data_IF_235939245648
#
_entry.id   IF_235939245648
#
_cell.length_a   1.000
_cell.length_b   1.000
_cell.length_c   1.000
_cell.angle_alpha   90.00
_cell.angle_beta   90.00
_cell.angle_gamma   90.00
#
_symmetry.space_group_name_H-M   'P 1'
#
loop_
_entity.id
_entity.type
_entity.pdbx_description
1 polymer ?
#
# COMPACT_ATOMS: atom_id res chain seq x y z
N UNK A 1 5.71 -2.45 0.61
CA UNK A 1 7.40 -1.70 1.49
C UNK A 1 7.46 -0.44 0.39
N UNK A 2 6.79 0.56 0.23
CA UNK A 2 7.55 1.69 -0.17
C UNK A 2 8.13 2.79 0.32
N UNK A 3 9.09 2.53 1.44
CA UNK A 3 10.24 3.63 1.92
C UNK A 3 10.91 3.98 1.13
N UNK A 4 11.02 4.42 0.18
CA UNK A 4 12.20 5.48 -0.24
C UNK A 4 11.80 7.32 -0.43
N UNK A 5 12.11 8.17 0.48
CA UNK A 5 12.73 9.23 -0.02
C UNK A 5 12.49 9.83 -1.38
N UNK A 6 11.42 10.21 -1.70
CA UNK A 6 11.65 11.25 -2.56
C UNK A 6 11.91 12.56 -2.38
N UNK A 7 13.51 12.30 -2.37
CA UNK A 7 14.33 14.13 -2.88
C UNK A 7 14.17 14.14 -4.49
N UNK A 8 13.80 15.49 -4.05
CA UNK A 8 13.77 16.38 -5.68
C UNK A 8 14.57 16.11 -6.66
N UNK A 9 14.53 16.82 -7.85
CA UNK A 9 15.54 16.52 -9.01
C UNK A 9 15.43 15.29 -9.62
N UNK A 10 13.89 14.26 -10.56
CA UNK A 10 14.04 13.71 -11.54
C UNK A 10 14.88 14.54 -13.02
N UNK A 11 15.70 14.28 -13.17
CA UNK A 11 16.32 13.71 -14.74
C UNK A 11 14.85 13.36 -15.96
N UNK A 12 15.22 14.85 -16.78
CA UNK A 12 14.61 15.05 -17.79
C UNK A 12 14.43 13.88 -19.09
N UNK A 13 14.71 12.63 -19.44
CA UNK A 13 14.48 11.69 -19.60
C UNK A 13 13.42 10.27 -19.71
N UNK A 14 12.68 10.34 -19.22
CA UNK A 14 11.75 9.10 -19.22
C UNK A 14 10.54 9.15 -20.25
N UNK A 15 10.18 9.53 -21.62
CA UNK A 15 9.27 9.65 -22.55
C UNK A 15 8.88 7.88 -22.37
N UNK A 16 7.58 7.94 -21.61
CA UNK A 16 6.56 6.76 -21.96
C UNK A 16 5.67 7.78 -23.07
N UNK A 17 5.08 6.71 -24.27
CA UNK A 17 4.15 7.17 -25.49
C UNK A 17 3.19 8.04 -25.01
N UNK A 18 2.67 8.59 -23.71
CA UNK A 18 1.88 9.71 -23.30
C UNK A 18 2.69 11.30 -22.53
N UNK A 19 3.82 10.77 -22.27
CA UNK A 19 4.73 12.12 -22.01
C UNK A 19 5.56 12.61 -22.79
N UNK A 20 6.07 13.20 -23.32
CA UNK A 20 6.86 13.39 -24.91
C UNK A 20 7.29 14.73 -23.55
N UNK A 21 8.78 15.40 -23.87
CA UNK A 21 8.99 16.32 -22.95
C UNK A 21 8.54 17.82 -23.14
N UNK A 22 7.68 17.84 -23.90
CA UNK A 22 6.98 19.16 -24.34
C UNK A 22 5.39 18.89 -23.86
N UNK A 23 4.74 19.41 -23.02
CA UNK A 23 3.46 19.03 -22.68
C UNK A 23 2.76 20.05 -23.86
N UNK A 24 2.50 19.46 -24.68
CA UNK A 24 2.31 19.97 -26.22
C UNK A 24 0.49 19.63 -26.07
N UNK A 25 -0.50 21.03 -26.95
CA UNK A 25 -1.78 20.43 -26.91
C UNK A 25 -2.61 18.93 -27.29
N UNK A 26 -1.79 18.31 -28.07
CA UNK A 26 -2.79 17.27 -29.26
C UNK A 26 -2.61 16.05 -27.51
N UNK A 27 -1.54 16.00 -27.40
CA UNK A 27 -0.82 14.93 -26.11
C UNK A 27 -2.35 15.23 -24.97
N UNK A 28 -2.50 16.49 -24.62
CA UNK A 28 -3.21 17.24 -23.61
C UNK A 28 -4.69 16.34 -24.07
N UNK A 29 -4.84 16.63 -24.71
CA UNK A 29 -6.56 16.29 -25.70
C UNK A 29 -6.29 14.72 -25.70
N UNK A 30 -5.60 14.61 -26.64
CA UNK A 30 -5.60 12.77 -26.23
C UNK A 30 -5.58 11.70 -25.26
N UNK A 31 -5.11 12.48 -23.73
CA UNK A 31 -5.39 12.51 -22.64
C UNK A 31 -6.68 12.27 -22.10
N UNK A 32 -6.94 13.87 -22.62
CA UNK A 32 -8.12 14.18 -22.00
C UNK A 32 -9.53 13.59 -22.74
N UNK A 33 -9.42 12.87 -24.07
CA UNK A 33 -10.61 12.25 -24.59
C UNK A 33 -10.26 10.45 -23.76
N UNK A 34 -9.22 10.13 -23.67
CA UNK A 34 -9.28 8.62 -23.12
C UNK A 34 -9.55 8.72 -21.62
N UNK A 35 -9.30 9.63 -20.85
CA UNK A 35 -9.95 9.29 -19.47
C UNK A 35 -11.18 9.70 -19.40
N UNK A 36 -12.41 10.58 -20.47
CA UNK A 36 -13.50 10.83 -20.61
C UNK A 36 -14.15 9.64 -21.47
N UNK A 37 -13.46 9.05 -22.14
CA UNK A 37 -14.35 8.20 -22.68
C UNK A 37 -13.80 6.71 -22.76
N UNK A 38 -12.75 6.29 -21.46
CA UNK A 38 -12.77 4.84 -21.23
C UNK A 38 -13.71 4.62 -19.84
N UNK A 39 -14.64 3.88 -20.18
CA UNK A 39 -15.39 3.78 -18.75
C UNK A 39 -15.36 2.30 -18.34
N UNK A 40 -15.00 0.92 -19.22
CA UNK A 40 -15.18 -0.15 -18.46
C UNK A 40 -13.98 -0.52 -18.02
N UNK A 41 -12.63 -0.29 -18.76
CA UNK A 41 -11.18 -1.29 -18.65
C UNK A 41 -10.75 -0.44 -17.06
N UNK A 42 -11.22 0.64 -17.06
CA UNK A 42 -10.73 1.45 -15.96
C UNK A 42 -11.19 1.22 -14.48
N UNK A 43 -12.15 0.73 -14.23
CA UNK A 43 -12.81 0.19 -13.25
C UNK A 43 -12.82 -1.11 -12.80
N UNK A 44 -12.23 -1.56 -13.83
CA UNK A 44 -11.38 -3.42 -13.60
C UNK A 44 -9.96 -3.20 -13.04
N UNK A 45 -9.77 -2.50 -13.79
CA UNK A 45 -8.19 -1.69 -12.93
C UNK A 45 -8.29 -1.64 -11.79
N UNK A 46 -9.10 -0.37 -11.54
CA UNK A 46 -9.10 0.02 -9.86
C UNK A 46 -9.88 -0.87 -8.92
N UNK A 47 -10.73 -2.03 -9.64
CA UNK A 47 -11.03 -3.07 -8.54
C UNK A 47 -9.66 -4.05 -7.94
N UNK A 48 -9.03 -4.36 -9.54
CA UNK A 48 -7.87 -5.27 -9.32
C UNK A 48 -7.02 -4.85 -8.48
N UNK A 49 -6.90 -3.49 -8.44
CA UNK A 49 -5.78 -3.05 -7.93
C UNK A 49 -6.37 -2.58 -6.42
N UNK A 50 -7.16 -2.32 -5.63
CA UNK A 50 -7.98 -2.53 -4.55
C UNK A 50 -7.64 -4.38 -3.60
N UNK A 51 -8.19 -4.89 -4.93
CA UNK A 51 -7.95 -6.70 -4.35
C UNK A 51 -6.35 -6.99 -4.40
N UNK A 52 -5.49 -6.47 -5.36
CA UNK A 52 -4.12 -6.63 -4.85
C UNK A 52 -3.69 -6.14 -3.23
N UNK A 53 -3.99 -5.08 -3.06
CA UNK A 53 -3.97 -3.85 -1.57
C UNK A 53 -4.31 -5.00 -0.59
N UNK A 54 -5.97 -5.56 -0.60
CA UNK A 54 -6.18 -6.57 0.31
C UNK A 54 -5.08 -7.50 0.30
N UNK A 55 -5.27 -8.52 -0.52
CA UNK A 55 -4.31 -9.46 -0.80
C UNK A 55 -3.02 -9.29 -0.28
N UNK A 56 -2.48 -8.22 -0.22
CA UNK A 56 -1.16 -7.89 0.28
C UNK A 56 -1.60 -7.63 1.70
N UNK A 57 -2.34 -6.98 2.42
CA UNK A 57 -2.78 -6.68 4.01
C UNK A 57 -3.08 -8.23 4.49
N UNK A 58 -3.49 -9.47 3.64
CA UNK A 58 -4.12 -10.62 4.25
C UNK A 58 -2.75 -11.46 4.03
N UNK A 59 -1.77 -11.25 3.27
CA UNK A 59 -0.53 -12.12 3.07
C UNK A 59 0.23 -11.81 4.17
N UNK A 60 0.39 -10.28 4.80
CA UNK A 60 1.41 -10.06 5.94
C UNK A 60 0.49 -10.90 7.42
N UNK A 61 -0.51 -10.45 7.69
CA UNK A 61 -1.46 -11.21 8.31
C UNK A 61 -1.17 -12.76 8.66
N UNK A 62 -1.38 -13.15 7.47
CA UNK A 62 -1.37 -14.79 7.27
C UNK A 62 0.32 -14.98 7.85
N UNK A 63 1.27 -14.25 7.47
CA UNK A 63 2.76 -14.51 7.77
C UNK A 63 2.97 -14.73 9.47
N UNK A 64 1.65 -13.47 10.09
CA UNK A 64 2.06 -13.07 11.66
C UNK A 64 1.29 -14.44 12.02
N UNK A 65 0.18 -14.91 11.50
CA UNK A 65 -0.76 -15.96 12.51
C UNK A 65 0.11 -17.09 12.02
N UNK A 66 0.91 -17.28 11.26
CA UNK A 66 1.21 -18.55 10.96
C UNK A 66 2.74 -18.49 11.98
N UNK A 67 3.50 -17.32 12.07
CA UNK A 67 4.73 -17.25 12.68
C UNK A 67 4.38 -17.36 14.22
N UNK A 68 3.33 -16.96 14.45
CA UNK A 68 2.46 -17.45 15.85
C UNK A 68 2.18 -18.63 16.49
N UNK A 69 1.41 -19.48 15.34
CA UNK A 69 1.64 -20.62 15.57
C UNK A 69 2.54 -21.89 15.69
N UNK A 70 3.87 -21.14 15.00
CA UNK A 70 4.91 -21.88 14.80
C UNK A 70 5.81 -21.73 15.89
N UNK A 71 5.51 -20.51 16.88
CA UNK A 71 6.05 -20.29 18.46
C UNK A 71 5.55 -20.34 19.35
N UNK A 72 4.43 -21.43 18.77
CA UNK A 72 3.16 -21.70 20.16
C UNK A 72 2.66 -20.13 21.02
N UNK A 73 2.31 -19.35 20.56
CA UNK A 73 1.52 -18.38 20.78
C UNK A 73 2.29 -17.02 21.31
N UNK A 74 3.67 -17.04 21.67
CA UNK A 74 4.82 -16.30 22.34
C UNK A 74 4.74 -15.27 21.08
N UNK A 75 4.46 -15.38 19.50
CA UNK A 75 4.26 -14.16 19.12
C UNK A 75 3.28 -12.69 19.27
N UNK A 76 2.78 -13.11 19.77
CA UNK A 76 1.34 -12.23 20.06
C UNK A 76 1.99 -10.77 20.20
N UNK A 77 1.22 -9.89 19.81
CA UNK A 77 1.74 -8.11 19.56
C UNK A 77 1.74 -7.68 20.89
N UNK A 78 0.88 -7.74 21.68
CA UNK A 78 0.74 -6.75 23.07
C UNK A 78 1.82 -7.39 23.93
N UNK A 79 2.04 -8.89 24.44
CA UNK A 79 2.97 -9.69 24.95
C UNK A 79 4.45 -9.09 24.76
N UNK A 80 4.61 -9.20 23.70
CA UNK A 80 6.11 -9.14 22.68
C UNK A 80 6.65 -7.16 23.24
N UNK A 81 5.50 -6.37 23.26
CA UNK A 81 6.06 -5.20 23.38
C UNK A 81 5.97 -5.01 24.57
N UNK A 82 5.33 -5.20 25.96
CA UNK A 82 5.75 -5.41 27.15
C UNK A 82 6.40 -5.91 27.67
N UNK A 83 6.91 -6.81 27.43
CA UNK A 83 8.43 -7.31 27.72
C UNK A 83 9.54 -7.02 27.13
N UNK A 84 9.31 -6.00 26.10
CA UNK A 84 10.32 -5.41 25.70
C UNK A 84 10.51 -3.87 26.25
N UNK A 85 9.49 -3.73 26.82
CA UNK A 85 9.29 -2.60 27.44
C UNK A 85 10.12 -2.29 28.84
N UNK A 86 9.52 -3.48 29.59
CA UNK A 86 9.85 -4.19 30.75
C UNK A 86 11.62 -4.35 30.75
N UNK A 87 12.28 -4.53 29.72
CA UNK A 87 13.73 -5.10 29.28
C UNK A 87 13.90 -6.52 29.34
N UNK A 88 12.83 -6.99 29.20
CA UNK A 88 13.28 -8.47 28.92
C UNK A 88 13.06 -8.94 27.57
N UNK A 89 14.05 -9.86 27.37
CA UNK A 89 14.25 -10.87 25.96
C UNK A 89 12.79 -12.03 26.12
N UNK A 90 11.40 -11.62 24.90
CA UNK A 90 10.20 -12.13 25.01
C UNK A 90 10.34 -13.43 24.34
N UNK A 91 11.54 -13.37 23.73
CA UNK A 91 12.06 -14.80 22.88
C UNK A 91 12.99 -15.89 23.19
N UNK A 92 13.32 -15.27 24.58
CA UNK A 92 14.16 -15.80 25.46
C UNK A 92 13.89 -17.68 26.09
N UNK A 93 12.43 -17.38 25.96
CA UNK A 93 11.98 -18.63 26.56
C UNK A 93 11.09 -19.71 25.30
N UNK A 94 11.17 -18.93 24.12
CA UNK A 94 11.09 -20.09 23.14
C UNK A 94 12.43 -20.33 22.85
N UNK A 95 13.45 -19.52 22.61
CA UNK A 95 14.97 -20.28 22.03
C UNK A 95 15.92 -20.16 23.46
N UNK A 96 16.07 -21.69 23.72
CA UNK A 96 16.73 -21.42 25.27
C UNK A 96 18.17 -21.37 24.35
N UNK A 97 19.50 -20.59 25.12
CA UNK A 97 20.79 -20.70 24.57
C UNK A 97 21.34 -22.16 25.07
N UNK A 98 21.30 -22.55 26.10
CA UNK A 98 21.67 -23.51 26.95
C UNK A 98 20.83 -24.90 27.17
N UNK A 99 21.64 -26.09 26.99
CA UNK A 99 20.91 -27.32 27.24
C UNK A 99 21.50 -28.15 28.19
N UNK A 100 21.15 -28.56 28.78
CA UNK A 100 21.15 -30.30 29.45
C UNK A 100 21.27 -31.29 28.92
N UNK A 101 22.47 -31.76 28.37
CA UNK A 101 23.27 -32.77 28.00
C UNK A 101 23.66 -34.05 28.65
N UNK A 102 22.72 -34.82 28.81
CA UNK A 102 23.29 -36.37 29.51
C UNK A 102 23.71 -37.12 28.23
N UNK A 103 25.66 -37.84 28.77
CA UNK A 103 26.00 -38.37 28.48
C UNK A 103 26.14 -39.87 29.34
N UNK A 104 26.24 -41.06 28.75
CA UNK A 104 26.65 -42.13 29.10
C UNK A 104 27.33 -42.85 29.04
N UNK A 105 28.40 -43.08 29.80
CA UNK A 105 29.80 -43.97 29.92
C UNK A 105 29.51 -45.16 30.46
N UNK A 106 30.26 -46.22 30.23
CA UNK A 106 30.63 -47.13 31.20
C UNK A 106 31.69 -47.39 31.86
N UNK A 107 31.65 -47.37 33.25
CA UNK A 107 32.55 -47.69 33.80
C UNK A 107 33.86 -48.99 33.72
N UNK A 108 34.74 -48.94 34.29
CA UNK A 108 35.96 -49.89 34.21
C UNK A 108 34.94 -51.43 35.16
N UNK A 109 34.11 -51.32 36.05
CA UNK A 109 33.18 -52.25 36.11
C UNK A 109 31.99 -52.74 35.58
N UNK A 110 31.73 -52.00 34.26
CA UNK A 110 30.97 -52.38 33.50
C UNK A 110 29.27 -51.57 33.66
N UNK A 111 29.52 -50.98 34.69
CA UNK A 111 28.14 -49.86 35.06
C UNK A 111 28.26 -48.27 34.55
N UNK A 112 27.21 -48.62 34.27
CA UNK A 112 26.51 -47.45 33.66
C UNK A 112 26.53 -45.51 34.39
N UNK A 113 27.58 -45.61 33.88
CA UNK A 113 27.75 -43.90 34.48
C UNK A 113 27.25 -42.37 33.82
N UNK A 114 25.83 -41.96 34.17
CA UNK A 114 25.23 -40.31 33.91
C UNK A 114 26.24 -39.12 34.45
N UNK A 115 26.40 -38.90 33.32
CA UNK A 115 27.25 -37.22 33.39
C UNK A 115 26.78 -36.37 32.00
N UNK A 116 26.42 -35.24 33.37
CA UNK A 116 25.59 -34.13 32.92
C UNK A 116 26.71 -32.63 32.47
N UNK A 117 26.21 -32.51 31.31
CA UNK A 117 26.92 -31.44 30.45
C UNK A 117 26.41 -30.10 30.29
N UNK A 118 26.45 -28.79 30.72
CA UNK A 118 25.65 -27.91 30.00
C UNK A 118 26.21 -27.59 27.98
N UNK A 119 25.31 -27.84 27.42
CA UNK A 119 25.67 -27.22 25.93
C UNK A 119 25.13 -26.14 25.63
N UNK A 120 25.46 -25.23 24.33
CA UNK A 120 25.18 -24.23 24.25
C UNK A 120 24.57 -24.23 22.99
N UNK A 121 23.65 -23.52 22.34
CA UNK A 121 22.90 -23.79 21.11
C UNK A 121 22.83 -22.49 20.33
N UNK A 122 23.80 -22.58 19.74
CA UNK A 122 24.30 -21.23 18.88
C UNK A 122 23.47 -20.61 17.73
N UNK A 123 22.22 -21.95 17.21
CA UNK A 123 20.91 -21.68 16.33
C UNK A 123 20.16 -20.67 16.93
N UNK A 124 19.74 -20.84 18.11
CA UNK A 124 18.76 -20.25 18.88
C UNK A 124 19.02 -19.09 19.56
N UNK A 125 20.43 -18.91 19.17
CA UNK A 125 20.52 -17.50 19.70
C UNK A 125 20.62 -16.56 18.54
N UNK A 126 20.80 -17.11 17.57
CA UNK A 126 20.48 -16.08 16.09
C UNK A 126 18.85 -15.96 16.20
N UNK A 127 18.53 -16.90 15.87
CA UNK A 127 16.75 -17.04 16.34
C UNK A 127 16.32 -16.19 16.85
N UNK A 128 16.49 -16.15 18.08
CA UNK A 128 16.07 -15.34 18.97
C UNK A 128 15.73 -13.87 18.70
N UNK A 129 17.22 -13.07 18.17
CA UNK A 129 17.24 -12.07 17.51
C UNK A 129 16.68 -11.69 16.35
N UNK A 130 16.69 -12.62 15.26
CA UNK A 130 16.05 -12.64 13.76
C UNK A 130 14.50 -12.29 14.28
N UNK A 131 13.99 -13.25 15.08
CA UNK A 131 12.57 -13.55 14.95
C UNK A 131 12.14 -12.01 15.86
N UNK A 132 12.96 -11.41 16.65
CA UNK A 132 12.32 -10.51 17.61
C UNK A 132 12.77 -9.61 16.47
N UNK A 133 13.12 -9.15 15.32
CA UNK A 133 13.35 -8.04 14.51
C UNK A 133 12.10 -8.12 13.27
N UNK A 134 11.73 -9.55 12.99
CA UNK A 134 11.39 -9.75 12.59
C UNK A 134 9.48 -9.73 13.14
N UNK A 135 9.12 -9.44 14.55
CA UNK A 135 8.34 -9.13 14.81
C UNK A 135 8.49 -7.05 14.53
N UNK A 136 9.02 -6.74 15.02
CA UNK A 136 8.67 -5.26 14.58
C UNK A 136 8.22 -4.81 13.25
N UNK A 137 9.32 -6.09 12.22
CA UNK A 137 8.70 -5.81 10.96
C UNK A 137 8.02 -5.90 10.55
N UNK A 138 6.88 -6.89 10.77
CA UNK A 138 5.71 -7.72 10.36
C UNK A 138 4.96 -6.68 11.20
N UNK A 139 4.39 -6.21 12.02
CA UNK A 139 3.69 -5.35 12.99
C UNK A 139 3.72 -3.95 12.06
N UNK A 140 4.74 -3.64 11.47
CA UNK A 140 4.81 -2.12 11.06
C UNK A 140 4.72 -2.26 9.55
N UNK A 141 4.99 -3.65 9.12
CA UNK A 141 4.15 -3.82 7.43
C UNK A 141 3.09 -4.09 7.69
N UNK A 142 2.21 -4.34 8.73
CA UNK A 142 0.90 -4.65 9.10
C UNK A 142 0.01 -3.13 8.95
N UNK A 143 0.62 -2.17 9.46
CA UNK A 143 0.24 -1.32 9.73
C UNK A 143 0.66 -0.10 9.15
N UNK A 144 1.09 -0.21 8.78
CA UNK A 144 1.45 0.69 6.80
C UNK A 144 0.72 0.10 5.99
N UNK A 145 0.56 -1.12 5.63
CA UNK A 145 -0.85 -1.56 4.74
C UNK A 145 -1.65 -1.62 4.63
N UNK A 146 -2.55 -1.68 6.31
CA UNK A 146 -4.10 -1.54 6.82
C UNK A 146 -3.77 0.04 6.65
N UNK A 147 -3.38 1.22 7.10
CA UNK A 147 -3.66 2.28 7.02
C UNK A 147 -3.61 2.57 5.44
N UNK A 148 -2.88 2.38 4.47
CA UNK A 148 -2.67 2.45 2.95
C UNK A 148 -3.92 2.22 2.56
N UNK A 149 -4.81 1.16 2.94
CA UNK A 149 -5.42 0.33 2.52
C UNK A 149 -7.02 1.02 3.09
N UNK A 150 -7.05 1.73 4.25
CA UNK A 150 -8.47 2.44 4.85
C UNK A 150 -8.20 3.80 4.34
N UNK A 151 -7.33 4.27 3.92
CA UNK A 151 -6.88 5.69 2.73
C UNK A 151 -7.82 5.20 1.91
N UNK A 152 -7.36 4.20 0.85
CA UNK A 152 -8.12 3.78 -0.23
C UNK A 152 -9.27 3.45 -0.01
N UNK A 153 -10.01 2.57 0.50
CA UNK A 153 -11.61 2.96 1.26
C UNK A 153 -11.87 3.55 1.04
N UNK A 154 -11.44 4.73 2.23
CA UNK A 154 -12.24 5.93 2.07
C UNK A 154 -12.26 6.52 0.36
N UNK A 155 -11.00 6.95 -0.03
CA UNK A 155 -11.42 7.56 -1.41
C UNK A 155 -12.45 6.92 -2.07
N UNK A 156 -12.67 5.58 -2.00
CA UNK A 156 -13.12 4.38 -3.13
C UNK A 156 -14.97 4.85 -2.27
N UNK A 157 -15.20 4.57 -1.04
CA UNK A 157 -16.74 5.00 -0.42
C UNK A 157 -16.76 6.56 -0.23
N UNK A 158 -16.57 7.11 -0.42
CA UNK A 158 -16.58 8.93 0.02
C UNK A 158 -16.30 9.69 -1.04
N UNK A 159 -17.36 10.11 -1.92
CA UNK A 159 -16.76 11.29 -3.07
C UNK A 159 -16.60 12.48 -2.55
N UNK A 160 -16.93 12.67 -1.64
CA UNK A 160 -16.49 14.14 -1.26
C UNK A 160 -14.97 14.06 -0.74
N UNK A 161 -14.22 12.98 -0.35
CA UNK A 161 -12.82 12.82 -0.18
C UNK A 161 -12.37 12.70 -1.50
N UNK A 162 -13.07 12.61 -2.63
CA UNK A 162 -12.13 12.50 -4.08
C UNK A 162 -12.19 13.78 -4.64
N UNK A 163 -12.85 14.83 -4.24
CA UNK A 163 -13.17 15.67 -4.24
C UNK A 163 -11.89 16.74 -3.52
N UNK A 164 -11.83 16.22 -2.16
CA UNK A 164 -10.80 16.90 -1.54
C UNK A 164 -9.44 16.53 -2.17
N UNK A 165 -9.13 15.07 -2.29
CA UNK A 165 -8.03 14.47 -3.24
C UNK A 165 -7.38 15.23 -4.44
N UNK A 166 -8.29 15.26 -5.53
CA UNK A 166 -8.31 15.78 -6.71
C UNK A 166 -7.78 17.45 -6.34
N UNK A 167 -8.50 18.13 -5.42
CA UNK A 167 -7.97 19.59 -5.26
C UNK A 167 -7.16 19.51 -4.48
N UNK A 168 -6.32 18.92 -3.55
CA UNK A 168 -5.25 18.73 -2.69
C UNK A 168 -3.90 18.83 -3.92
N UNK A 169 -4.09 18.20 -4.97
CA UNK A 169 -2.93 17.97 -6.30
C UNK A 169 -3.20 18.57 -7.68
N UNK A 170 -4.02 19.17 -7.74
CA UNK A 170 -4.36 20.11 -8.39
C UNK A 170 -4.26 21.90 -7.55
N UNK A 171 -3.31 22.27 -8.00
CA UNK A 171 -3.37 23.78 -7.67
C UNK A 171 -4.19 24.97 -8.35
N UNK A 172 -4.79 25.61 -7.09
CA UNK A 172 -5.43 26.54 -7.20
C UNK A 172 -6.88 26.24 -8.74
N UNK A 173 -7.63 24.71 -8.65
CA UNK A 173 -8.98 24.56 -9.19
C UNK A 173 -9.81 24.75 -7.76
N UNK A 174 -10.66 25.43 -8.67
CA UNK A 174 -12.20 25.69 -7.73
C UNK A 174 -12.55 24.61 -7.86
N UNK A 175 -13.54 24.52 -6.18
CA UNK A 175 -14.28 22.82 -5.61
C UNK A 175 -15.12 22.66 -6.46
N UNK A 176 -16.39 23.82 -7.08
CA UNK A 176 -17.36 23.54 -8.45
C UNK A 176 -16.91 22.88 -9.57
N UNK A 177 -15.51 23.25 -9.97
CA UNK A 177 -15.13 22.66 -11.35
C UNK A 177 -14.21 21.05 -10.81
N UNK A 178 -13.75 21.16 -9.53
CA UNK A 178 -13.49 19.46 -9.02
C UNK A 178 -14.46 18.62 -9.02
N UNK A 179 -16.11 19.22 -8.26
CA UNK A 179 -16.67 18.30 -8.22
C UNK A 179 -17.37 18.00 -9.30
N UNK A 180 -18.11 18.72 -10.30
CA UNK A 180 -18.27 18.42 -11.59
C UNK A 180 -17.15 17.59 -12.69
N UNK A 181 -15.82 17.18 -11.89
CA UNK A 181 -15.22 16.05 -12.49
C UNK A 181 -15.48 15.01 -12.07
N UNK A 182 -15.58 15.17 -11.05
CA UNK A 182 -15.86 13.69 -9.62
C UNK A 182 -17.60 13.28 -10.50
N UNK A 183 -18.00 14.08 -10.05
CA UNK A 183 -19.50 13.57 -10.54
C UNK A 183 -20.12 12.70 -12.06
N UNK A 184 -18.97 13.54 -12.72
CA UNK A 184 -19.62 13.05 -14.37
C UNK A 184 -18.52 11.94 -14.98
N UNK A 185 -17.47 11.34 -13.96
CA UNK A 185 -16.48 10.68 -14.40
C UNK A 185 -16.92 9.01 -13.83
N UNK A 186 -16.73 8.62 -14.69
CA UNK A 186 -16.60 6.78 -13.53
C UNK A 186 -15.65 6.88 -12.16
N UNK A 187 -16.15 5.76 -11.51
CA UNK A 187 -14.49 6.01 -9.95
C UNK A 187 -13.47 5.39 -10.70
N UNK A 188 -13.39 4.24 -11.31
CA UNK A 188 -12.10 4.12 -12.27
C UNK A 188 -11.39 5.03 -12.83
N UNK A 189 -12.27 5.91 -13.51
CA UNK A 189 -11.87 7.22 -14.43
C UNK A 189 -11.14 8.57 -13.22
N UNK A 190 -11.94 8.63 -12.07
CA UNK A 190 -11.48 9.14 -11.03
C UNK A 190 -10.29 8.91 -10.40
N UNK A 191 -9.67 7.69 -10.56
CA UNK A 191 -9.08 6.46 -9.68
C UNK A 191 -7.47 6.65 -10.56
N UNK A 192 -7.60 6.32 -11.57
CA UNK A 192 -6.62 6.38 -12.71
C UNK A 192 -6.51 7.97 -12.67
N UNK A 193 -7.10 9.18 -12.76
CA UNK A 193 -6.80 10.44 -13.04
C UNK A 193 -5.82 10.75 -11.99
N UNK A 194 -6.32 10.18 -10.36
CA UNK A 194 -5.52 10.68 -9.42
C UNK A 194 -4.15 9.83 -9.10
N UNK A 195 -4.36 8.79 -10.08
CA UNK A 195 -2.73 7.86 -10.24
C UNK A 195 -1.74 8.62 -10.51
N UNK A 196 -2.47 9.47 -11.93
CA UNK A 196 -1.70 10.57 -12.99
C UNK A 196 -1.14 11.43 -12.33
N UNK A 197 -2.04 11.96 -11.24
CA UNK A 197 -1.66 13.16 -10.58
C UNK A 197 -0.58 13.34 -9.40
N UNK A 198 -0.25 12.21 -9.12
CA UNK A 198 0.44 11.41 -8.01
C UNK A 198 2.21 11.50 -8.88
N UNK A 199 1.98 11.41 -10.12
CA UNK A 199 3.39 11.55 -10.93
C UNK A 199 3.38 12.28 -12.11
N UNK A 200 2.17 13.34 -11.80
CA UNK A 200 2.21 14.40 -12.86
C UNK A 200 2.49 16.15 -11.95
N UNK A 201 3.84 17.03 -12.41
CA UNK A 201 3.75 18.18 -12.11
C UNK A 201 2.23 19.25 -11.53
N UNK A 202 2.02 19.58 -10.31
CA UNK A 202 0.84 20.14 -9.98
C UNK A 202 0.24 20.96 -11.42
N UNK A 203 1.26 21.94 -12.01
CA UNK A 203 0.67 23.10 -13.14
C UNK A 203 0.04 22.18 -13.85
N UNK A 204 0.94 20.92 -14.75
CA UNK A 204 0.68 20.26 -15.66
C UNK A 204 -1.03 19.54 -15.51
N UNK A 205 -1.66 18.83 -13.89
CA UNK A 205 -2.30 18.71 -13.76
C UNK A 205 -3.17 19.02 -13.70
N UNK A 206 -3.15 20.23 -12.99
CA UNK A 206 -4.60 21.07 -13.26
C UNK A 206 -4.59 21.39 -14.58
N UNK A 207 -3.64 21.69 -15.37
CA UNK A 207 -4.24 22.07 -16.43
C UNK A 207 -5.34 21.33 -17.16
N UNK A 208 -4.77 19.58 -16.83
CA UNK A 208 -5.54 18.49 -17.53
C UNK A 208 -7.09 18.11 -16.78
N UNK A 209 -7.07 18.67 -15.51
CA UNK A 209 -8.49 19.01 -14.61
C UNK A 209 -9.33 19.86 -14.93
N UNK A 210 -8.56 20.90 -15.58
CA UNK A 210 -9.66 22.08 -16.19
C UNK A 210 -9.35 21.63 -17.93
N UNK A 211 -9.10 20.78 -18.55
CA UNK A 211 -9.43 20.83 -19.80
C UNK A 211 -10.38 19.26 -20.06
N UNK A 212 -10.43 18.49 -19.21
CA UNK A 212 -11.32 17.51 -18.70
C UNK A 212 -12.60 18.28 -18.32
N UNK A 213 -12.88 19.19 -17.15
CA UNK A 213 -14.06 19.90 -16.97
C UNK A 213 -14.74 20.57 -17.75
N UNK A 214 -13.90 21.65 -18.78
CA UNK A 214 -14.20 22.07 -20.22
C UNK A 214 -15.05 21.11 -20.83
N UNK A 215 -14.46 19.87 -21.18
CA UNK A 215 -14.74 18.56 -22.37
C UNK A 215 -16.34 18.34 -21.90
N UNK A 216 -16.39 18.04 -20.61
CA UNK A 216 -17.95 17.61 -19.82
C UNK A 216 -18.89 18.41 -19.88
N UNK A 217 -18.32 19.83 -19.89
CA UNK A 217 -19.36 20.60 -19.85
C UNK A 217 -19.72 20.68 -21.32
N UNK A 218 -19.00 21.38 -22.38
CA UNK A 218 -19.54 20.98 -23.90
C UNK A 218 -20.53 20.08 -24.38
N UNK A 219 -19.73 18.46 -23.43
CA UNK A 219 -20.71 17.31 -24.16
C UNK A 219 -22.15 17.31 -22.79
N UNK A 220 -22.67 18.02 -22.03
CA UNK A 220 -23.77 18.27 -21.34
C UNK A 220 -24.43 19.12 -22.09
N UNK A 221 -23.95 20.82 -22.55
CA UNK A 221 -24.58 21.69 -22.93
C UNK A 221 -24.95 21.08 -24.71
N UNK A 222 -24.26 20.29 -25.15
CA UNK A 222 -24.72 19.37 -26.85
C UNK A 222 -26.27 18.36 -26.67
N UNK A 223 -26.05 17.77 -25.50
CA UNK A 223 -27.23 17.01 -25.23
C UNK A 223 -28.64 17.60 -24.65
N UNK A 224 -28.30 18.72 -23.75
CA UNK A 224 -29.52 19.45 -23.57
C UNK A 224 -30.04 20.24 -24.53
N UNK A 225 -29.09 20.95 -25.63
CA UNK A 225 -29.77 21.34 -26.88
C UNK A 225 -30.26 20.38 -28.05
N UNK A 226 -30.18 18.84 -27.39
CA UNK A 226 -30.47 17.64 -28.62
C UNK A 226 -31.82 17.88 -28.07
N UNK A 227 -32.17 17.73 -26.95
CA UNK A 227 -33.06 17.38 -26.46
C UNK A 227 -34.47 18.62 -26.64
N UNK A 228 -34.04 19.65 -26.70
CA UNK A 228 -34.93 21.01 -26.79
C UNK A 228 -35.29 21.17 -28.19
N UNK A 229 -34.03 20.02 -29.47
CA UNK A 229 -34.26 20.69 -30.70
C UNK A 229 -35.78 19.24 -30.72
N UNK A 230 -36.05 18.37 -30.17
CA UNK A 230 -36.95 17.18 -30.84
C UNK A 230 -37.97 17.70 -29.22
N UNK A 231 -38.67 18.69 -29.33
CA UNK A 231 -40.01 18.46 -28.99
C UNK A 231 -41.00 17.22 -29.52
N UNK A 232 -41.39 16.32 -29.09
CA UNK A 232 -42.79 15.59 -29.61
C UNK A 232 -44.01 16.74 -28.69
#
# INVERSE_FOLDING_TARGET
>A
MNFFVRFGYVPTTYGGPLLTSKWDQEVKDRLINYIVHGKDSHNLYAIRFLICELLNLINVVFQIVLTNWFLNGQFSGLRVLIDVINGENPMSMVFPKLVKCTYYRYGPSGSTENRDGLCILPLNIFNEKLYLIMWFWFYCLALLSALTLLYRLLFFCVPFIRVYFLMARAKYVTKERAKIVVDQISFGNCFVLYQLGKNLNPIVFRELVMGISNNLKSTKKQSLSADITFPI
#
